data_IF_183755234982
#
_entry.id   IF_183755234982
#
_cell.length_a   1.000
_cell.length_b   1.000
_cell.length_c   1.000
_cell.angle_alpha   90.00
_cell.angle_beta   90.00
_cell.angle_gamma   90.00
#
_symmetry.space_group_name_H-M   'P 1'
#
loop_
_entity.id
_entity.type
_entity.pdbx_description
1 polymer ?
#
# COMPACT_ATOMS: atom_id res chain seq x y z
N UNK A 1 -8.71 -19.00 12.46
CA UNK A 1 -10.16 -19.36 12.43
C UNK A 1 -10.77 -18.33 13.96
N UNK A 2 -11.67 -17.72 13.28
CA UNK A 2 -12.10 -16.23 14.40
C UNK A 2 -12.95 -16.91 15.51
N UNK A 3 -12.19 -17.70 16.46
CA UNK A 3 -12.85 -18.07 17.85
C UNK A 3 -14.09 -17.08 18.42
N UNK A 4 -13.84 -16.02 18.29
CA UNK A 4 -14.66 -14.86 19.12
C UNK A 4 -15.29 -14.46 17.81
N UNK A 5 -15.58 -14.57 16.81
CA UNK A 5 -16.22 -14.18 15.75
C UNK A 5 -17.71 -15.11 15.01
N UNK A 6 -18.72 -14.92 15.00
CA UNK A 6 -19.88 -15.76 14.68
C UNK A 6 -19.64 -15.40 13.03
N UNK A 7 -19.85 -16.88 12.30
CA UNK A 7 -19.98 -16.92 10.84
C UNK A 7 -20.79 -16.06 10.03
N UNK A 8 -22.41 -15.69 10.97
CA UNK A 8 -22.78 -14.67 9.81
C UNK A 8 -22.75 -13.61 10.50
N UNK A 9 -21.58 -12.93 11.47
CA UNK A 9 -20.96 -11.71 11.50
C UNK A 9 -20.24 -11.23 10.61
N UNK A 10 -19.08 -12.18 10.28
CA UNK A 10 -18.00 -12.14 9.56
C UNK A 10 -18.63 -12.06 8.21
N UNK A 11 -19.66 -12.58 7.62
CA UNK A 11 -20.19 -12.85 6.34
C UNK A 11 -20.63 -11.55 6.05
N UNK A 12 -21.25 -10.85 6.97
CA UNK A 12 -22.12 -9.94 6.38
C UNK A 12 -21.11 -8.92 6.12
N UNK A 13 -19.98 -8.40 6.97
CA UNK A 13 -18.89 -7.23 6.98
C UNK A 13 -18.15 -8.22 5.99
N UNK A 14 -17.86 -8.83 5.21
CA UNK A 14 -17.20 -9.35 4.49
C UNK A 14 -18.14 -9.18 2.93
N UNK A 15 -19.56 -9.22 3.16
CA UNK A 15 -20.44 -8.77 1.84
C UNK A 15 -20.40 -6.93 1.84
N UNK A 16 -20.44 -6.46 2.81
CA UNK A 16 -20.47 -5.25 3.22
C UNK A 16 -19.44 -4.59 2.47
N UNK A 17 -18.30 -5.19 2.54
CA UNK A 17 -16.52 -4.35 1.76
C UNK A 17 -16.41 -4.65 0.72
N UNK A 18 -17.20 -6.23 0.08
CA UNK A 18 -17.03 -6.37 -1.46
C UNK A 18 -17.98 -6.21 -2.19
N UNK A 19 -19.27 -5.68 -1.77
CA UNK A 19 -20.45 -5.81 -2.43
C UNK A 19 -20.28 -6.55 -3.60
N UNK A 20 -19.75 -7.15 -3.36
CA UNK A 20 -20.46 -8.83 -4.18
C UNK A 20 -20.19 -10.46 -3.74
N UNK A 21 -21.60 -10.73 -3.56
CA UNK A 21 -21.33 -11.95 -3.81
C UNK A 21 -20.41 -13.14 -3.70
N UNK A 22 -19.81 -13.06 -4.92
CA UNK A 22 -18.95 -14.52 -4.93
C UNK A 22 -17.40 -13.71 -4.66
N UNK A 23 -16.98 -12.71 -4.70
CA UNK A 23 -15.76 -12.32 -3.78
C UNK A 23 -15.86 -12.10 -2.66
N UNK A 24 -17.20 -12.04 -1.83
CA UNK A 24 -16.95 -12.13 -0.88
C UNK A 24 -16.88 -13.88 -0.18
N UNK A 25 -17.43 -14.66 -0.80
CA UNK A 25 -17.64 -16.39 -1.01
C UNK A 25 -16.01 -16.61 -0.87
N UNK A 26 -15.21 -16.07 -1.70
CA UNK A 26 -14.05 -16.43 -2.11
C UNK A 26 -13.21 -16.12 -0.98
N UNK A 27 -12.79 -14.82 -0.72
CA UNK A 27 -12.08 -14.37 0.67
C UNK A 27 -12.35 -15.64 1.58
N UNK A 28 -13.66 -16.52 1.83
CA UNK A 28 -13.27 -17.25 3.00
C UNK A 28 -13.51 -18.71 2.22
N UNK A 29 -13.18 -19.14 1.43
CA UNK A 29 -13.07 -19.83 0.08
C UNK A 29 -14.54 -20.88 0.27
N UNK A 30 -15.61 -20.09 0.30
CA UNK A 30 -17.00 -20.90 -0.11
C UNK A 30 -17.53 -20.54 -1.35
N UNK A 31 -18.27 -21.28 -1.85
CA UNK A 31 -18.72 -20.88 -3.07
C UNK A 31 -20.16 -19.90 -2.64
N UNK A 32 -20.28 -19.36 -3.48
CA UNK A 32 -21.51 -18.01 -3.37
C UNK A 32 -23.08 -18.46 -3.19
N UNK A 33 -23.35 -19.59 -3.55
CA UNK A 33 -24.75 -20.35 -3.38
C UNK A 33 -24.75 -20.46 -1.64
N UNK A 34 -24.06 -21.06 -0.64
CA UNK A 34 -24.10 -21.44 0.84
C UNK A 34 -23.79 -19.83 1.36
N UNK A 35 -22.84 -18.99 0.80
CA UNK A 35 -22.84 -17.31 1.27
C UNK A 35 -23.99 -17.06 1.03
N UNK A 36 -24.77 -17.18 -0.11
CA UNK A 36 -26.09 -16.01 0.17
C UNK A 36 -27.20 -16.54 1.15
N UNK A 37 -27.33 -17.92 0.96
CA UNK A 37 -28.18 -18.12 2.16
C UNK A 37 -27.54 -18.25 3.72
N UNK A 38 -26.54 -18.03 3.98
CA UNK A 38 -26.12 -17.29 5.05
C UNK A 38 -26.37 -16.28 5.79
N UNK A 39 -26.35 -15.11 4.43
CA UNK A 39 -26.93 -13.86 4.83
C UNK A 39 -28.49 -13.42 4.91
N UNK A 40 -29.08 -14.32 4.12
CA UNK A 40 -30.97 -14.75 3.89
C UNK A 40 -30.80 -14.98 5.51
N UNK A 41 -30.28 -16.16 5.82
CA UNK A 41 -30.57 -16.76 7.24
C UNK A 41 -30.23 -15.54 8.32
N UNK A 42 -29.32 -14.71 7.84
CA UNK A 42 -29.16 -13.54 9.18
C UNK A 42 -30.08 -12.50 8.85
N UNK A 43 -30.53 -12.19 7.59
CA UNK A 43 -32.00 -11.01 7.51
C UNK A 43 -33.46 -11.36 8.16
N UNK A 44 -33.37 -13.06 8.02
CA UNK A 44 -34.63 -13.61 8.49
C UNK A 44 -34.66 -13.48 9.98
N UNK A 45 -33.33 -13.69 10.61
CA UNK A 45 -33.19 -14.07 12.17
C UNK A 45 -33.52 -12.32 12.90
N UNK A 46 -33.03 -11.43 11.95
CA UNK A 46 -33.06 -10.13 12.56
C UNK A 46 -34.61 -9.18 11.95
N UNK A 47 -34.96 -9.41 11.12
CA UNK A 47 -36.34 -9.78 10.95
C UNK A 47 -36.31 -8.52 9.75
N UNK A 48 -35.37 -8.16 9.18
CA UNK A 48 -35.38 -6.75 8.03
C UNK A 48 -34.49 -7.20 7.04
N UNK A 49 -34.34 -6.72 6.10
CA UNK A 49 -33.06 -6.37 4.78
C UNK A 49 -32.15 -5.96 5.30
N UNK A 50 -30.89 -5.64 5.27
CA UNK A 50 -29.72 -5.17 5.20
C UNK A 50 -29.14 -4.67 3.99
N UNK A 51 -29.54 -5.58 3.25
CA UNK A 51 -28.29 -5.26 1.41
C UNK A 51 -30.21 -4.73 0.83
N UNK A 52 -29.59 -4.46 -0.46
CA UNK A 52 -30.52 -3.80 -1.52
C UNK A 52 -29.64 -4.61 -2.68
N UNK A 53 -30.85 -5.16 -3.54
CA UNK A 53 -30.12 -5.84 -5.00
C UNK A 53 -30.73 -5.22 -6.08
N UNK A 54 -29.71 -4.76 -6.95
CA UNK A 54 -30.49 -4.06 -7.76
C UNK A 54 -29.34 -3.78 -9.19
N UNK A 55 -29.71 -4.53 -10.42
CA UNK A 55 -29.05 -5.03 -11.60
C UNK A 55 -27.88 -5.53 -11.33
N UNK A 56 -27.88 -6.90 -10.85
CA UNK A 56 -26.83 -7.59 -10.72
C UNK A 56 -25.46 -6.96 -9.58
N UNK A 57 -25.88 -5.66 -8.84
CA UNK A 57 -24.99 -5.46 -7.86
C UNK A 57 -25.97 -5.50 -6.27
N UNK A 58 -24.94 -5.60 -5.27
CA UNK A 58 -25.08 -5.88 -4.06
C UNK A 58 -25.23 -4.73 -3.32
N UNK A 59 -25.65 -4.28 -2.35
CA UNK A 59 -24.85 -2.79 -1.56
C UNK A 59 -25.87 -2.70 -0.48
N UNK A 60 -25.47 -2.34 0.88
CA UNK A 60 -25.95 -1.75 2.04
C UNK A 60 -27.20 -1.07 1.96
N UNK A 61 -28.37 -1.25 2.67
CA UNK A 61 -29.48 -0.88 2.43
C UNK A 61 -29.09 0.59 4.12
N UNK A 62 -29.87 1.26 4.42
CA UNK A 62 -29.57 2.37 5.39
C UNK A 62 -29.82 1.38 6.52
N UNK A 63 -30.60 -0.08 6.80
CA UNK A 63 -30.67 -0.59 7.96
C UNK A 63 -29.11 -1.54 8.29
N UNK A 64 -28.77 -1.81 7.02
CA UNK A 64 -27.27 -2.11 6.70
C UNK A 64 -26.25 -1.38 7.06
N UNK A 65 -26.45 -0.29 6.64
CA UNK A 65 -25.15 0.69 7.04
C UNK A 65 -25.37 0.76 8.69
N UNK A 66 -26.26 1.26 9.04
CA UNK A 66 -26.52 0.97 10.71
C UNK A 66 -25.85 0.08 11.21
N UNK A 67 -26.10 -0.64 10.73
CA UNK A 67 -25.65 -2.50 11.57
C UNK A 67 -24.19 -2.23 11.34
N UNK A 68 -23.42 -2.18 10.09
CA UNK A 68 -22.56 -1.93 9.80
C UNK A 68 -21.39 -0.84 10.47
N UNK A 69 -22.06 0.29 10.58
CA UNK A 69 -20.98 1.05 11.57
C UNK A 69 -21.03 0.82 13.13
N UNK A 70 -22.13 0.46 13.57
CA UNK A 70 -22.14 -0.22 15.06
C UNK A 70 -20.93 -1.72 14.93
N UNK A 71 -21.40 -2.72 14.26
CA UNK A 71 -20.50 -3.68 14.32
C UNK A 71 -18.81 -3.74 13.86
N UNK A 72 -18.53 -3.04 12.84
CA UNK A 72 -17.52 -3.04 12.43
C UNK A 72 -16.50 -3.06 13.36
N UNK A 73 -16.55 -2.06 14.32
CA UNK A 73 -15.83 -1.60 15.34
C UNK A 73 -15.49 -2.70 16.31
N UNK A 74 -16.43 -3.32 16.57
CA UNK A 74 -16.47 -4.51 17.71
C UNK A 74 -15.44 -5.88 17.06
N UNK A 75 -15.95 -6.00 15.48
CA UNK A 75 -15.51 -7.05 14.61
C UNK A 75 -14.22 -6.87 14.57
N UNK A 76 -13.80 -5.81 14.47
CA UNK A 76 -12.03 -5.29 14.16
C UNK A 76 -11.58 -5.86 15.46
N UNK A 77 -12.23 -5.06 17.11
CA UNK A 77 -11.46 -5.73 18.05
C UNK A 77 -11.53 -6.99 18.83
N UNK A 78 -12.62 -7.94 17.85
CA UNK A 78 -12.34 -9.18 18.42
C UNK A 78 -11.19 -10.10 17.43
N UNK A 79 -11.06 -9.36 16.09
CA UNK A 79 -10.14 -9.94 15.05
C UNK A 79 -8.68 -9.54 16.08
N UNK A 80 -8.68 -8.66 16.60
CA UNK A 80 -7.43 -8.27 17.28
C UNK A 80 -7.26 -9.64 18.38
N UNK A 81 -8.39 -9.53 19.02
CA UNK A 81 -7.56 -10.44 20.30
C UNK A 81 -7.36 -11.77 19.72
N UNK A 82 -8.35 -11.93 18.81
CA UNK A 82 -8.14 -13.28 18.26
C UNK A 82 -6.38 -14.03 17.65
N UNK A 83 -5.90 -12.97 16.55
CA UNK A 83 -4.83 -12.43 16.29
C UNK A 83 -3.78 -12.54 17.85
N UNK A 84 -4.47 -11.43 18.96
CA UNK A 84 -2.85 -11.87 19.68
C UNK A 84 -2.96 -13.19 20.34
N UNK A 85 -4.13 -13.48 20.62
CA UNK A 85 -4.04 -14.93 21.37
C UNK A 85 -3.27 -16.06 20.72
N UNK A 86 -3.60 -16.14 18.90
CA UNK A 86 -2.52 -16.74 18.10
C UNK A 86 -1.10 -16.58 18.04
N UNK A 87 -0.82 -15.39 17.84
CA UNK A 87 0.34 -15.02 18.20
C UNK A 87 1.18 -15.23 19.61
N UNK A 88 0.53 -14.75 20.43
CA UNK A 88 1.30 -15.53 22.19
C UNK A 88 1.00 -17.04 22.08
N UNK A 89 0.18 -17.55 21.65
CA UNK A 89 0.37 -19.53 21.55
C UNK A 89 1.72 -19.81 21.35
N UNK A 90 2.28 -19.05 20.11
CA UNK A 90 3.65 -19.17 19.30
C UNK A 90 4.84 -19.47 19.89
N UNK A 91 4.55 -18.30 20.61
CA UNK A 91 5.97 -17.73 21.67
C UNK A 91 7.03 -16.66 21.03
N UNK A 92 6.79 -15.87 20.05
CA UNK A 92 7.29 -14.97 19.52
C UNK A 92 6.56 -13.75 18.53
N UNK A 93 5.93 -12.71 18.90
CA UNK A 93 5.25 -12.00 17.74
C UNK A 93 6.08 -11.17 17.07
N UNK A 94 6.04 -11.85 15.67
CA UNK A 94 6.95 -11.02 14.78
C UNK A 94 6.30 -9.55 14.02
N UNK A 95 6.92 -8.74 14.15
CA UNK A 95 6.27 -7.66 13.16
C UNK A 95 6.19 -7.73 11.94
N UNK A 96 5.04 -7.54 11.56
CA UNK A 96 4.78 -7.40 10.17
C UNK A 96 4.13 -6.37 9.22
N UNK A 97 5.31 -5.84 8.55
CA UNK A 97 5.07 -4.41 8.00
C UNK A 97 4.62 -4.68 6.51
N UNK A 98 3.64 -3.95 5.79
CA UNK A 98 3.09 -4.14 4.59
C UNK A 98 4.04 -2.91 3.87
N UNK A 99 4.42 -3.35 2.72
CA UNK A 99 5.46 -2.08 1.69
C UNK A 99 4.64 -2.14 0.36
N UNK A 100 4.01 -0.96 -0.19
CA UNK A 100 3.22 -0.58 -1.04
C UNK A 100 4.08 -0.84 -2.38
N UNK A 101 3.50 -1.48 -3.13
CA UNK A 101 4.25 -2.65 -4.10
C UNK A 101 4.96 -1.41 -5.25
N UNK A 102 4.59 -0.71 -5.25
CA UNK A 102 5.12 0.69 -5.74
C UNK A 102 6.52 0.98 -5.18
N UNK A 103 6.84 0.32 -4.16
CA UNK A 103 8.13 0.18 -3.67
C UNK A 103 9.28 -0.71 -4.57
N UNK A 104 10.84 -0.71 -4.77
CA UNK A 104 11.45 -1.67 -5.34
C UNK A 104 11.75 -2.33 -3.81
N UNK A 105 12.36 -3.64 -3.58
CA UNK A 105 11.96 -4.56 -2.59
C UNK A 105 13.43 -4.20 -1.90
N UNK A 106 14.72 -3.53 -2.24
CA UNK A 106 15.43 -3.17 -1.64
C UNK A 106 14.70 -2.61 0.09
N UNK A 107 13.87 -1.92 0.05
CA UNK A 107 13.29 -1.41 1.52
C UNK A 107 12.85 -2.31 2.24
N UNK A 108 12.82 -3.41 1.76
CA UNK A 108 12.85 -5.01 2.80
C UNK A 108 14.12 -5.00 3.34
N UNK A 109 15.06 -5.19 2.61
CA UNK A 109 16.26 -5.22 3.55
C UNK A 109 16.71 -4.96 4.39
N UNK A 110 16.21 -3.26 4.40
CA UNK A 110 16.40 -2.27 5.54
C UNK A 110 15.25 -2.50 6.85
N UNK A 111 13.96 -3.12 6.63
CA UNK A 111 12.91 -3.52 7.14
C UNK A 111 13.40 -4.86 8.06
N UNK A 112 14.23 -5.22 7.29
CA UNK A 112 14.58 -7.15 7.86
C UNK A 112 15.61 -6.88 9.22
N UNK A 113 16.58 -5.98 8.62
CA UNK A 113 17.43 -5.52 9.49
C UNK A 113 16.94 -5.11 11.45
N UNK A 114 15.88 -4.59 11.51
CA UNK A 114 15.08 -4.52 12.76
C UNK A 114 14.74 -6.00 13.34
N UNK A 115 15.05 -7.33 12.60
CA UNK A 115 14.44 -8.22 12.99
C UNK A 115 15.64 -8.62 14.02
N UNK A 116 16.58 -8.22 14.62
CA UNK A 116 17.71 -8.30 15.22
C UNK A 116 17.53 -7.65 16.73
N UNK A 117 16.62 -6.35 16.43
CA UNK A 117 16.00 -5.78 17.54
C UNK A 117 14.39 -6.27 17.93
N UNK A 118 13.83 -6.64 17.41
CA UNK A 118 12.20 -7.33 17.49
C UNK A 118 12.35 -9.27 17.39
N UNK A 119 11.92 -9.44 18.06
CA UNK A 119 11.77 -11.27 17.78
C UNK A 119 11.53 -11.60 16.29
N UNK A 120 11.78 -10.95 15.54
CA UNK A 120 11.84 -11.06 13.83
C UNK A 120 10.51 -9.99 12.98
N UNK A 121 11.52 -9.86 11.90
CA UNK A 121 10.19 -8.71 11.22
C UNK A 121 9.87 -9.40 9.78
N UNK A 122 8.87 -9.90 9.49
CA UNK A 122 8.27 -9.73 8.20
C UNK A 122 7.76 -8.82 7.58
N UNK A 123 8.26 -8.84 6.00
CA UNK A 123 7.57 -7.64 5.64
C UNK A 123 6.93 -8.40 4.15
N UNK A 124 5.96 -7.71 3.95
CA UNK A 124 4.92 -8.04 3.05
C UNK A 124 4.67 -6.92 1.76
N UNK A 125 4.69 -6.80 0.57
CA UNK A 125 4.41 -6.36 -0.49
C UNK A 125 2.82 -6.53 -0.54
N UNK A 126 2.59 -5.29 -0.42
CA UNK A 126 0.90 -5.10 -0.19
C UNK A 126 0.27 -3.95 -1.52
N UNK A 127 -0.54 -4.68 -1.83
CA UNK A 127 -1.23 -3.09 -2.81
C UNK A 127 -2.08 -2.30 -2.10
N UNK A 128 -1.67 -1.10 -2.16
CA UNK A 128 -2.26 -0.38 -0.77
C UNK A 128 -3.77 0.35 -1.68
N UNK A 129 -4.79 0.17 -1.05
CA UNK A 129 -6.06 0.44 -1.05
C UNK A 129 -7.12 1.08 0.40
N UNK A 130 -7.47 2.08 0.36
CA UNK A 130 -7.93 2.24 1.51
C UNK A 130 -8.93 1.45 2.21
N UNK A 131 -9.28 0.12 1.40
CA UNK A 131 -10.46 -1.23 2.32
C UNK A 131 -8.98 -1.55 2.77
N UNK A 132 -8.31 -1.93 2.03
CA UNK A 132 -7.41 -3.12 2.61
C UNK A 132 -6.18 -2.47 3.76
N UNK A 133 -5.98 -1.26 3.69
CA UNK A 133 -5.12 -0.36 4.92
C UNK A 133 -5.82 -0.73 6.22
N UNK A 134 -6.81 -0.24 6.07
CA UNK A 134 -8.21 -0.84 7.28
C UNK A 134 -8.27 -2.44 7.45
N UNK A 135 -8.44 -2.50 6.45
CA UNK A 135 -8.53 -4.38 6.78
C UNK A 135 -7.54 -5.34 7.15
N UNK A 136 -6.32 -4.57 6.65
CA UNK A 136 -5.04 -5.71 7.02
C UNK A 136 -4.52 -5.07 8.75
N UNK A 137 -4.69 -3.48 9.09
CA UNK A 137 -4.02 -3.10 10.48
C UNK A 137 -5.23 -3.53 11.63
N UNK A 138 -6.53 -3.18 11.24
CA UNK A 138 -7.68 -3.41 12.41
C UNK A 138 -7.61 -5.22 12.47
N UNK A 139 -7.87 -5.93 11.60
CA UNK A 139 -7.38 -7.32 11.56
C UNK A 139 -5.81 -7.73 12.06
N UNK A 140 -4.93 -7.06 12.54
CA UNK A 140 -3.63 -7.12 12.74
C UNK A 140 -3.22 -8.26 12.08
N UNK A 141 -3.33 -8.83 10.81
CA UNK A 141 -2.36 -8.65 9.77
C UNK A 141 -1.28 -8.22 9.71
N UNK A 142 -1.14 -7.23 9.42
CA UNK A 142 -0.38 -6.21 9.69
C UNK A 142 -0.06 -5.25 10.77
N UNK A 143 1.03 -4.97 11.25
CA UNK A 143 1.05 -4.12 12.17
C UNK A 143 1.37 -2.98 11.47
N UNK A 144 2.08 -2.45 10.43
CA UNK A 144 2.86 -0.96 9.89
C UNK A 144 2.49 -1.20 8.51
N UNK A 145 2.09 -0.12 7.45
CA UNK A 145 1.92 0.16 6.39
C UNK A 145 3.02 1.07 6.33
N UNK A 146 3.65 0.50 5.05
CA UNK A 146 4.29 1.64 4.39
C UNK A 146 4.22 2.12 2.78
N UNK A 147 3.39 3.62 2.72
CA UNK A 147 2.75 4.03 1.34
C UNK A 147 3.46 5.43 1.17
N UNK A 148 3.45 5.55 0.06
CA UNK A 148 3.81 7.27 -0.66
C UNK A 148 2.12 7.36 -1.01
N UNK A 149 0.77 6.68 -0.70
CA UNK A 149 -0.26 7.35 -1.02
C UNK A 149 -0.84 7.90 0.47
N UNK A 150 -1.60 8.67 0.25
CA UNK A 150 -2.52 9.57 1.72
C UNK A 150 -3.72 9.40 1.68
N UNK A 151 -4.54 8.41 1.95
CA UNK A 151 -6.25 8.13 2.74
C UNK A 151 -7.09 9.72 2.76
N UNK A 152 -7.64 9.21 2.29
CA UNK A 152 -9.33 9.88 2.68
C UNK A 152 -9.50 10.86 3.86
N UNK A 153 -10.02 12.00 3.94
CA UNK A 153 -10.89 12.38 4.72
C UNK A 153 -11.38 11.70 5.82
N UNK A 154 -12.21 10.49 5.61
CA UNK A 154 -13.40 9.03 5.72
C UNK A 154 -12.41 8.38 6.36
N UNK A 155 -11.00 8.21 6.38
CA UNK A 155 -9.97 7.02 6.77
C UNK A 155 -9.40 7.87 7.58
N UNK A 156 -9.40 9.40 7.63
CA UNK A 156 -8.79 9.93 8.74
C UNK A 156 -9.58 10.30 9.92
N UNK A 157 -10.71 10.14 9.57
CA UNK A 157 -11.35 10.26 10.47
C UNK A 157 -11.62 8.78 11.51
N UNK A 158 -11.01 7.93 11.35
CA UNK A 158 -11.00 6.58 12.16
C UNK A 158 -10.27 7.03 13.38
N UNK A 159 -10.85 6.85 14.34
CA UNK A 159 -10.37 7.17 15.89
C UNK A 159 -9.10 6.19 16.26
N UNK A 160 -8.70 5.20 15.74
CA UNK A 160 -8.01 3.90 15.83
C UNK A 160 -6.76 3.72 14.83
N UNK A 161 -6.60 4.82 14.08
CA UNK A 161 -5.61 4.95 12.87
C UNK A 161 -4.69 5.83 13.36
N UNK A 162 -3.39 5.82 13.44
CA UNK A 162 -2.53 6.88 13.01
C UNK A 162 -1.68 6.63 12.09
N UNK A 163 -1.52 7.88 11.66
CA UNK A 163 -0.69 8.20 10.13
C UNK A 163 0.24 9.28 10.15
N UNK A 164 1.42 8.48 10.11
CA UNK A 164 2.99 9.40 10.43
C UNK A 164 3.46 9.74 9.22
N UNK A 165 3.63 10.98 9.13
CA UNK A 165 4.47 11.51 7.67
C UNK A 165 6.03 10.99 8.40
N UNK A 166 6.47 9.83 7.35
CA UNK A 166 8.30 9.83 7.12
C UNK A 166 8.70 11.24 6.21
N UNK A 167 10.24 11.17 6.32
CA UNK A 167 11.00 11.90 5.55
C UNK A 167 10.67 11.14 4.21
N UNK A 168 10.79 12.78 3.38
CA UNK A 168 10.19 12.48 1.82
C UNK A 168 11.04 12.17 1.13
N UNK A 169 10.78 10.55 0.28
CA UNK A 169 11.70 10.32 -0.69
C UNK A 169 12.14 10.97 -1.63
N UNK A 170 13.91 11.37 -1.61
CA UNK A 170 14.01 11.69 -3.26
C UNK A 170 13.88 11.05 -4.46
N UNK A 171 13.57 12.25 -5.38
CA UNK A 171 13.57 11.37 -6.70
C UNK A 171 14.19 11.28 -7.50
N UNK A 172 14.68 10.64 -8.81
CA UNK A 172 15.19 11.38 -10.08
C UNK A 172 15.32 10.45 -11.10
N UNK A 173 16.08 10.87 -12.24
CA UNK A 173 15.97 10.34 -13.78
C UNK A 173 17.04 9.36 -13.58
N UNK A 174 16.51 7.86 -14.20
CA UNK A 174 17.30 7.13 -14.78
C UNK A 174 17.67 6.93 -15.86
N UNK A 175 18.69 6.29 -16.59
CA UNK A 175 18.70 6.48 -17.91
C UNK A 175 20.12 5.89 -18.56
N UNK A 176 20.08 4.99 -19.61
CA UNK A 176 21.00 4.03 -20.02
C UNK A 176 22.60 5.49 -20.38
N UNK A 177 23.59 5.04 -20.09
CA UNK A 177 24.61 5.39 -19.87
C UNK A 177 25.45 5.54 -21.99
N UNK A 178 24.78 5.02 -22.73
CA UNK A 178 24.40 5.25 -24.27
C UNK A 178 24.67 6.47 -24.39
N UNK A 179 23.74 7.13 -23.69
CA UNK A 179 23.38 8.90 -23.63
C UNK A 179 24.08 9.51 -23.17
N UNK A 180 25.47 9.13 -22.22
CA UNK A 180 26.64 10.07 -21.19
C UNK A 180 26.67 11.61 -21.69
N UNK A 181 27.30 11.79 -23.14
CA UNK A 181 27.37 12.86 -23.44
C UNK A 181 26.26 13.75 -23.99
N UNK A 182 24.63 13.47 -23.28
CA UNK A 182 23.47 14.47 -23.83
C UNK A 182 22.73 14.92 -22.52
N UNK A 183 22.83 16.35 -23.11
CA UNK A 183 22.14 17.20 -21.47
C UNK A 183 20.81 16.41 -20.71
N UNK A 184 20.33 16.67 -19.56
CA UNK A 184 19.36 16.57 -19.01
C UNK A 184 18.07 16.54 -19.13
N UNK A 185 18.06 18.06 -19.90
CA UNK A 185 16.94 18.18 -20.41
C UNK A 185 16.15 17.73 -21.98
N UNK A 186 17.51 17.62 -22.67
CA UNK A 186 17.14 17.25 -23.92
C UNK A 186 16.38 15.62 -23.87
N UNK A 187 17.30 14.58 -23.16
CA UNK A 187 16.80 13.04 -22.98
C UNK A 187 15.47 13.11 -22.19
N UNK A 188 15.11 14.22 -21.69
CA UNK A 188 13.31 14.58 -20.31
C UNK A 188 12.67 14.80 -21.84
N UNK A 189 12.84 15.10 -22.97
CA UNK A 189 12.16 15.51 -24.04
C UNK A 189 11.94 14.35 -25.18
N UNK A 190 12.94 13.85 -25.27
CA UNK A 190 13.31 12.95 -26.49
C UNK A 190 12.86 11.56 -25.97
N UNK A 191 13.56 10.86 -24.84
CA UNK A 191 12.97 9.81 -24.78
C UNK A 191 11.27 9.36 -24.12
N UNK A 192 10.72 8.10 -24.44
CA UNK A 192 9.31 8.33 -23.60
C UNK A 192 10.24 7.92 -22.10
N UNK A 193 9.11 7.91 -20.86
CA UNK A 193 9.45 7.97 -19.70
C UNK A 193 8.84 6.52 -19.31
N UNK A 194 9.24 5.35 -18.97
CA UNK A 194 8.86 4.01 -18.55
C UNK A 194 8.31 3.78 -17.02
N UNK A 195 7.30 3.62 -16.48
CA UNK A 195 7.22 3.30 -15.16
C UNK A 195 6.18 2.33 -14.56
N UNK A 196 6.07 1.65 -13.95
CA UNK A 196 5.64 0.38 -13.76
C UNK A 196 3.96 1.23 -12.89
N UNK A 197 2.95 0.00 -13.51
CA UNK A 197 1.33 0.32 -13.12
C UNK A 197 1.14 0.40 -11.57
N UNK A 198 0.67 1.81 -10.77
CA UNK A 198 0.32 1.52 -9.66
C UNK A 198 -1.17 1.99 -9.69
N UNK A 199 -2.04 2.14 -8.59
CA UNK A 199 -3.08 2.41 -8.41
C UNK A 199 -3.41 3.83 -8.37
N UNK A 200 -3.29 4.45 -7.43
CA UNK A 200 -3.39 5.81 -7.18
C UNK A 200 -2.00 6.74 -7.98
N UNK A 201 -1.76 7.00 -9.29
CA UNK A 201 -0.90 7.60 -9.84
C UNK A 201 -1.07 9.25 -10.11
N UNK A 202 -2.10 9.91 -9.59
CA UNK A 202 -2.32 11.28 -9.28
C UNK A 202 -1.31 11.79 -9.13
N UNK A 203 -0.61 12.12 -7.31
CA UNK A 203 0.30 12.61 -7.00
C UNK A 203 1.32 12.37 -7.42
N UNK A 204 1.90 11.36 -7.66
CA UNK A 204 3.54 11.08 -8.56
C UNK A 204 2.73 11.57 -10.09
N UNK A 205 2.31 11.77 -10.54
CA UNK A 205 1.26 12.34 -11.84
C UNK A 205 1.94 14.49 -11.62
N UNK A 206 1.31 14.89 -10.66
CA UNK A 206 1.73 16.11 -10.10
C UNK A 206 2.55 16.43 -9.73
N UNK A 207 3.59 15.78 -8.65
CA UNK A 207 5.16 15.84 -8.47
C UNK A 207 5.91 15.86 -9.85
N UNK A 208 5.91 15.09 -10.96
CA UNK A 208 6.21 15.54 -12.04
C UNK A 208 5.86 16.53 -12.81
N UNK A 209 4.76 16.82 -13.14
CA UNK A 209 4.25 18.11 -13.75
C UNK A 209 4.50 18.94 -13.11
N UNK A 210 4.43 19.07 -11.91
CA UNK A 210 5.01 20.81 -11.44
C UNK A 210 6.39 21.07 -11.19
N UNK A 211 7.52 19.86 -11.60
CA UNK A 211 8.33 19.60 -11.67
C UNK A 211 8.92 20.12 -13.28
N UNK A 212 8.24 19.71 -14.15
CA UNK A 212 8.77 19.71 -16.01
C UNK A 212 7.89 21.02 -16.55
N UNK A 213 6.73 21.03 -16.36
CA UNK A 213 5.45 22.16 -16.76
C UNK A 213 6.89 23.53 -16.79
N UNK A 214 7.80 24.14 -15.27
CA UNK A 214 8.26 25.06 -15.71
C UNK A 214 9.93 25.32 -16.43
N UNK A 215 9.89 23.70 -17.04
CA UNK A 215 11.47 23.53 -18.12
C UNK A 215 10.84 23.33 -19.42
N UNK A 216 9.76 23.44 -19.61
CA UNK A 216 8.70 23.32 -20.95
C UNK A 216 8.74 21.69 -21.66
N UNK A 217 8.88 20.99 -20.31
CA UNK A 217 8.98 19.33 -20.35
C UNK A 217 7.67 18.77 -20.31
N UNK A 218 6.93 18.45 -21.40
CA UNK A 218 5.85 17.28 -21.17
C UNK A 218 6.31 16.08 -21.54
N UNK A 219 6.51 15.03 -20.59
CA UNK A 219 6.88 13.64 -20.85
C UNK A 219 5.82 13.11 -21.41
N UNK A 220 6.16 11.84 -22.16
CA UNK A 220 4.81 11.10 -22.65
C UNK A 220 5.06 9.44 -21.86
N UNK A 221 4.55 9.62 -20.53
CA UNK A 221 4.36 8.51 -19.74
C UNK A 221 3.97 7.31 -20.21
N UNK A 222 4.48 5.98 -19.95
CA UNK A 222 4.26 4.81 -20.64
C UNK A 222 4.17 3.65 -19.25
N UNK A 223 2.90 3.80 -18.88
CA UNK A 223 2.79 2.59 -17.72
C UNK A 223 2.34 1.06 -18.27
N UNK A 224 3.62 0.26 -17.66
CA UNK A 224 3.31 -1.13 -17.92
C UNK A 224 3.75 -2.12 -16.41
N UNK A 225 3.27 -3.11 -16.61
CA UNK A 225 2.74 -4.10 -15.46
C UNK A 225 4.25 -4.53 -15.37
N UNK A 226 5.74 -4.00 -15.17
CA UNK A 226 6.85 -4.67 -14.94
C UNK A 226 7.47 -4.46 -13.30
N UNK A 227 8.36 -5.88 -12.87
CA UNK A 227 8.90 -5.44 -12.17
C UNK A 227 9.90 -4.41 -12.23
N UNK A 228 10.27 -3.99 -10.69
CA UNK A 228 10.96 -3.02 -10.89
C UNK A 228 12.58 -3.45 -11.86
N UNK A 229 12.79 -4.98 -11.76
CA UNK A 229 14.02 -5.74 -12.68
C UNK A 229 13.50 -5.35 -14.09
N UNK A 230 12.32 -5.34 -14.59
CA UNK A 230 12.24 -5.32 -15.67
C UNK A 230 12.50 -4.09 -16.12
N UNK A 231 11.94 -3.03 -15.72
CA UNK A 231 11.86 -1.79 -15.98
C UNK A 231 13.47 -0.92 -16.10
N UNK A 232 14.04 -1.61 -14.89
CA UNK A 232 15.47 -1.15 -15.46
C UNK A 232 16.41 -1.53 -16.57
N UNK A 233 16.08 -2.98 -16.67
CA UNK A 233 16.43 -3.39 -18.24
C UNK A 233 15.85 -3.25 -19.39
N UNK A 234 15.08 -2.59 -18.99
CA UNK A 234 14.25 -1.99 -20.50
C UNK A 234 15.32 -0.61 -20.91
N UNK A 235 15.61 0.32 -19.55
CA UNK A 235 15.82 1.44 -19.51
C UNK A 235 17.91 1.05 -19.95
N UNK A 236 18.08 0.22 -19.53
CA UNK A 236 19.61 -0.20 -20.25
C UNK A 236 19.78 -0.57 -21.20
N UNK A 237 18.39 -1.00 -22.41
CA UNK A 237 18.53 -0.92 -23.52
C UNK A 237 18.31 0.18 -24.18
N UNK A 238 18.41 1.44 -23.35
CA UNK A 238 18.26 2.73 -24.01
C UNK A 238 17.29 2.99 -25.01
N UNK A 239 15.94 2.58 -24.35
CA UNK A 239 14.85 2.63 -24.95
C UNK A 239 13.64 3.45 -24.69
N UNK A 240 14.08 3.61 -23.08
CA UNK A 240 13.13 4.36 -22.02
C UNK A 240 14.33 5.13 -21.39
N UNK A 241 13.52 6.70 -20.23
CA UNK A 241 14.39 6.71 -19.15
C UNK A 241 13.03 6.38 -18.13
N UNK A 242 13.21 6.52 -16.87
CA UNK A 242 12.40 5.98 -15.42
C UNK A 242 12.85 6.82 -14.34
N UNK A 243 11.91 7.55 -13.49
CA UNK A 243 11.67 7.99 -12.30
C UNK A 243 11.95 6.74 -11.24
N UNK A 244 13.51 7.01 -10.63
CA UNK A 244 13.35 6.11 -9.25
C UNK A 244 13.44 6.92 -8.04
N UNK A 245 13.42 6.20 -6.89
CA UNK A 245 13.70 6.87 -5.20
C UNK A 245 15.39 6.79 -5.45
N UNK A 246 15.79 8.19 -4.81
CA UNK A 246 17.71 7.92 -4.84
C UNK A 246 17.83 6.53 -4.51
N UNK A 247 17.89 6.08 -3.07
CA UNK A 247 18.47 4.82 -3.03
C UNK A 247 18.32 3.27 -3.54
N UNK A 248 17.24 3.60 -4.56
CA UNK A 248 17.02 2.72 -5.73
C UNK A 248 18.22 2.73 -6.20
N UNK A 249 18.89 4.04 -6.82
CA UNK A 249 20.32 4.06 -7.59
C UNK A 249 21.57 2.57 -7.10
N UNK A 250 21.29 2.18 -6.14
CA UNK A 250 22.27 1.36 -5.18
C UNK A 250 22.36 -0.16 -6.00
N UNK A 251 20.68 -0.32 -6.14
CA UNK A 251 20.56 -1.70 -7.15
C UNK A 251 20.93 -1.41 -8.39
N UNK A 252 20.97 -0.93 -9.47
CA UNK A 252 21.51 -0.29 -10.34
C UNK A 252 22.97 -0.73 -10.89
N UNK A 253 23.16 -1.22 -11.96
CA UNK A 253 24.76 -1.11 -12.39
C UNK A 253 25.05 0.14 -12.92
N UNK A 254 25.84 0.86 -11.83
CA UNK A 254 26.18 2.48 -12.21
C UNK A 254 27.57 2.44 -13.76
N UNK A 255 27.87 1.69 -14.37
CA UNK A 255 28.86 0.60 -15.81
C UNK A 255 27.70 1.31 -16.57
N UNK A 256 26.28 0.56 -16.76
CA UNK A 256 25.33 0.43 -17.78
C UNK A 256 24.58 1.78 -17.38
N UNK A 257 24.34 2.59 -16.37
CA UNK A 257 23.24 3.44 -16.09
C UNK A 257 23.48 4.35 -15.36
N UNK A 258 23.33 6.08 -15.82
CA UNK A 258 23.01 7.33 -15.00
C UNK A 258 22.16 7.75 -14.55
N UNK A 259 22.06 8.00 -13.51
CA UNK A 259 21.03 8.52 -12.48
C UNK A 259 21.43 10.11 -12.65
N UNK A 260 20.57 11.31 -12.64
CA UNK A 260 20.22 12.42 -12.68
C UNK A 260 19.18 12.94 -11.75
N UNK A 261 19.54 14.18 -11.66
CA UNK A 261 18.33 15.03 -10.95
C UNK A 261 17.38 15.89 -12.09
N UNK A 262 15.82 16.67 -11.19
CA UNK A 262 15.52 16.98 -12.36
C UNK A 262 15.88 18.62 -12.91
N UNK A 263 15.88 19.03 -13.68
CA UNK A 263 16.55 20.52 -13.98
C UNK A 263 15.60 21.41 -13.23
N UNK A 264 14.86 21.49 -13.02
CA UNK A 264 13.84 22.22 -11.84
C UNK A 264 14.30 22.11 -10.23
N UNK A 265 14.99 21.40 -10.13
CA UNK A 265 15.19 21.28 -9.05
C UNK A 265 15.02 19.46 -8.23
N UNK A 266 15.25 19.26 -6.75
CA UNK A 266 15.90 17.82 -6.31
C UNK A 266 13.41 18.05 -6.34
N UNK A 267 13.56 16.14 -6.92
CA UNK A 267 11.48 15.92 -6.64
C UNK A 267 11.73 15.23 -5.88
N UNK A 268 10.48 15.86 -4.69
CA UNK A 268 10.62 14.81 -3.10
C UNK A 268 9.06 13.86 -3.20
N UNK A 269 8.91 12.79 -2.88
CA UNK A 269 7.66 11.99 -2.80
C UNK A 269 7.44 11.89 -1.38
N UNK A 270 6.24 12.06 -0.85
CA UNK A 270 5.89 12.39 0.87
C UNK A 270 5.61 10.68 0.80
N UNK A 271 6.16 9.96 2.21
CA UNK A 271 5.48 8.38 2.62
C UNK A 271 4.90 8.84 3.73
N UNK A 272 4.00 7.82 3.98
CA UNK A 272 3.63 7.73 5.02
C UNK A 272 3.87 6.19 5.91
N UNK A 273 3.93 6.16 7.30
CA UNK A 273 3.49 5.02 7.72
C UNK A 273 2.28 4.95 8.80
N UNK A 274 1.57 4.11 8.46
CA UNK A 274 0.30 3.74 8.94
C UNK A 274 0.30 2.54 9.97
N UNK A 275 -0.21 2.89 10.96
CA UNK A 275 -0.28 2.09 12.27
C UNK A 275 -1.52 2.18 12.98
N UNK A 276 -2.52 1.38 14.06
CA UNK A 276 -3.45 1.40 14.65
C UNK A 276 -2.76 2.36 15.73
N UNK A 277 -3.73 3.37 16.70
CA UNK A 277 -3.66 4.15 17.68
C UNK A 277 -2.74 3.49 18.90
N UNK A 278 -1.71 3.73 19.28
CA UNK A 278 -0.80 3.48 20.67
C UNK A 278 -0.63 2.11 20.47
N UNK A 279 0.38 1.96 19.06
CA UNK A 279 0.79 0.60 18.52
C UNK A 279 2.13 0.76 19.17
N UNK A 280 2.59 -0.11 20.09
CA UNK A 280 3.56 -0.23 21.23
C UNK A 280 5.43 -0.06 20.25
N UNK A 281 5.28 -0.02 19.10
CA UNK A 281 6.46 0.16 18.04
C UNK A 281 6.42 1.06 17.53
N UNK A 282 5.30 1.75 17.51
CA UNK A 282 5.23 2.91 16.33
C UNK A 282 6.56 4.09 16.61
N UNK A 283 6.20 4.75 17.63
CA UNK A 283 7.65 5.44 17.86
C UNK A 283 9.16 4.94 17.55
N UNK A 284 9.77 3.71 17.70
CA UNK A 284 10.89 3.08 17.75
C UNK A 284 10.93 2.51 16.15
N UNK A 285 9.71 2.41 15.42
CA UNK A 285 9.68 2.18 13.68
C UNK A 285 10.02 3.30 13.26
N UNK A 286 9.16 4.74 13.56
CA UNK A 286 9.33 5.97 13.12
C UNK A 286 10.88 6.67 13.36
N UNK A 287 11.72 6.12 14.22
CA UNK A 287 13.08 6.82 15.05
C UNK A 287 14.18 5.89 13.71
N UNK A 288 13.52 4.64 13.99
CA UNK A 288 14.63 3.47 13.00
C UNK A 288 14.45 4.13 11.12
N UNK A 289 13.38 4.66 10.79
CA UNK A 289 13.54 4.55 9.55
C UNK A 289 14.01 6.12 9.16
N UNK A 290 13.64 6.75 10.69
CA UNK A 290 14.38 8.67 9.99
C UNK A 290 15.64 8.34 10.34
N UNK A 291 16.73 7.08 11.12
CA UNK A 291 17.94 7.32 11.29
C UNK A 291 18.47 6.77 9.83
N UNK A 292 17.77 5.52 9.21
CA UNK A 292 18.66 4.82 8.25
C UNK A 292 18.36 5.47 6.88
N UNK A 293 17.29 6.20 6.76
CA UNK A 293 17.26 7.35 5.96
C UNK A 293 17.61 8.63 5.87
N UNK A 294 18.73 9.11 6.98
CA UNK A 294 19.45 9.95 7.77
C UNK A 294 20.58 9.72 6.91
N UNK A 295 21.27 8.69 7.15
CA UNK A 295 22.76 8.04 6.66
C UNK A 295 22.88 8.17 4.90
N UNK A 296 21.82 8.34 4.28
CA UNK A 296 21.49 8.38 2.65
C UNK A 296 21.45 9.81 2.27
N UNK A 297 21.67 10.96 3.20
CA UNK A 297 21.86 11.95 2.39
C UNK A 297 23.17 12.75 3.07
N UNK A 298 23.94 11.97 3.94
CA UNK A 298 25.36 12.19 3.89
C UNK A 298 26.45 11.79 3.10
#
# INVERSE_FOLDING_TARGET
MDVFISKKMRNFILLAQTNNIARAAEKIHMTASPFGKSISALEDQIGYTLFTRKDNSISLNKAGQELYQKLFPIYQSLSAIDNEIHHAARGSRNIVIGVDNTYPTIIFDQLISLGDKYNGVTVKSVEFSENEVIDNLFSRQLDFIISPQYVSARVQELDNLTISELKPLRLGFLVSRRYEDKQPQELLRELPWLQMRFQNRANFEAILEAHMRPCGINPTIIYRPYSFMAKISAVERGQFLTVIPWFAWRLVNPATLKYFDAPGGTMYMQEYLYSLKNHRYTATMLQHIAEDRGAEMA
#
